data_IF_906995178044
#
_entry.id   IF_906995178044
#
_cell.length_a   1.000
_cell.length_b   1.000
_cell.length_c   1.000
_cell.angle_alpha   90.00
_cell.angle_beta   90.00
_cell.angle_gamma   90.00
#
_symmetry.space_group_name_H-M   'P 1'
#
loop_
_entity.id
_entity.type
_entity.pdbx_description
1 polymer ?
#
# COMPACT_ATOMS: atom_id res chain seq x y z
N UNK A 1 13.28 5.07 -24.20
CA UNK A 1 12.43 5.07 -23.42
C UNK A 1 12.11 6.62 -23.28
N UNK A 2 11.05 6.83 -23.58
CA UNK A 2 10.64 8.53 -22.89
C UNK A 2 10.31 8.47 -21.36
N UNK A 3 11.01 9.72 -21.10
CA UNK A 3 10.76 10.13 -19.58
C UNK A 3 9.49 9.99 -19.28
N UNK A 4 8.99 9.56 -18.17
CA UNK A 4 7.53 9.13 -17.38
C UNK A 4 7.08 10.30 -16.87
N UNK A 5 6.02 11.00 -17.40
CA UNK A 5 5.61 12.50 -16.79
C UNK A 5 4.23 12.26 -15.72
N UNK A 6 4.67 12.44 -14.40
CA UNK A 6 3.53 11.93 -13.16
C UNK A 6 2.26 13.16 -13.56
N UNK A 7 1.07 12.43 -13.25
CA UNK A 7 0.17 13.21 -13.24
C UNK A 7 0.15 14.73 -12.68
N UNK A 8 0.90 14.97 -11.66
CA UNK A 8 0.76 15.69 -10.82
C UNK A 8 1.99 16.87 -11.54
N UNK A 9 2.51 16.57 -12.31
CA UNK A 9 3.44 17.59 -13.46
C UNK A 9 2.51 18.32 -14.35
N UNK A 10 1.20 17.97 -14.70
CA UNK A 10 0.20 18.06 -15.75
C UNK A 10 0.02 19.63 -15.27
N UNK A 11 0.26 20.56 -14.50
CA UNK A 11 -0.19 21.44 -13.95
C UNK A 11 -1.48 22.20 -15.10
N UNK A 12 -1.22 22.37 -16.03
CA UNK A 12 -2.27 23.02 -17.41
C UNK A 12 -3.08 22.03 -17.04
N UNK A 13 -3.59 20.75 -17.09
CA UNK A 13 -4.42 20.15 -16.69
C UNK A 13 -5.41 20.44 -15.60
N UNK A 14 -4.15 20.23 -14.13
CA UNK A 14 -5.02 20.37 -12.79
C UNK A 14 -5.74 21.67 -12.49
N UNK A 15 -5.50 22.93 -13.02
CA UNK A 15 -6.08 24.37 -13.08
C UNK A 15 -7.19 23.94 -13.70
N UNK A 16 -7.47 23.12 -14.97
CA UNK A 16 -8.72 22.99 -15.54
C UNK A 16 -10.04 22.88 -14.34
N UNK A 17 -9.43 21.82 -12.99
CA UNK A 17 -10.40 21.08 -12.06
C UNK A 17 -10.97 22.94 -11.40
N UNK A 18 -9.99 23.76 -11.58
CA UNK A 18 -10.07 25.29 -10.02
C UNK A 18 -11.19 25.92 -10.57
N UNK A 19 -12.16 26.91 -10.11
CA UNK A 19 -13.09 27.51 -9.82
C UNK A 19 -12.45 28.69 -9.25
N UNK A 20 -12.00 29.80 -10.41
CA UNK A 20 -11.38 30.73 -9.38
C UNK A 20 -12.37 31.53 -8.39
N UNK A 21 -11.76 32.03 -7.32
CA UNK A 21 -12.11 32.46 -5.84
C UNK A 21 -12.80 31.51 -4.76
N UNK A 22 -12.49 29.94 -5.16
CA UNK A 22 -12.79 28.91 -4.21
C UNK A 22 -11.51 27.73 -4.13
N UNK A 23 -11.84 27.69 -2.30
CA UNK A 23 -10.38 26.58 -2.19
C UNK A 23 -10.53 25.11 -2.70
N UNK A 24 -9.29 24.55 -2.67
CA UNK A 24 -8.92 23.23 -3.00
C UNK A 24 -8.87 22.49 -1.65
N UNK A 25 -9.05 21.16 -1.45
CA UNK A 25 -7.77 20.49 -0.53
C UNK A 25 -7.18 19.10 -1.14
N UNK A 26 -6.20 18.42 -0.86
CA UNK A 26 -5.36 17.82 -1.13
C UNK A 26 -5.13 16.49 0.01
N UNK A 27 -5.21 15.18 -0.50
CA UNK A 27 -4.96 14.01 0.60
C UNK A 27 -3.42 13.42 -0.18
N UNK A 28 -2.73 13.92 0.97
CA UNK A 28 -1.48 13.42 0.57
C UNK A 28 -0.43 13.51 1.78
N UNK A 29 0.67 13.29 1.39
CA UNK A 29 2.12 12.76 2.71
C UNK A 29 3.36 13.27 2.16
N UNK A 30 4.22 12.60 2.77
CA UNK A 30 5.61 12.93 1.82
C UNK A 30 6.03 12.13 0.77
N UNK A 31 5.16 11.65 0.31
CA UNK A 31 5.34 11.46 -1.04
C UNK A 31 4.59 12.20 -2.13
N UNK A 32 4.46 13.20 -1.73
CA UNK A 32 3.54 14.62 -2.68
C UNK A 32 5.50 15.06 -3.39
N UNK A 33 5.86 14.57 -4.72
CA UNK A 33 6.62 14.93 -4.64
C UNK A 33 6.80 14.81 -6.62
N UNK A 34 7.31 15.60 -7.14
CA UNK A 34 7.28 15.56 -8.95
C UNK A 34 8.41 14.19 -8.98
N UNK A 35 8.90 14.25 -10.62
CA UNK A 35 9.30 12.96 -11.69
C UNK A 35 10.98 13.27 -10.98
N UNK A 36 11.36 14.38 -10.16
CA UNK A 36 12.74 14.46 -10.05
C UNK A 36 13.08 14.52 -8.44
N UNK A 37 11.95 13.91 -7.11
CA UNK A 37 12.01 14.07 -5.99
C UNK A 37 11.88 14.96 -5.39
N UNK A 38 11.50 16.49 -6.04
CA UNK A 38 11.29 17.07 -5.31
C UNK A 38 10.28 17.35 -4.03
N UNK A 39 9.87 17.58 -3.02
CA UNK A 39 8.57 17.80 -2.68
C UNK A 39 7.92 19.18 -2.58
N UNK A 40 6.61 19.20 -4.15
CA UNK A 40 5.96 20.11 -4.23
C UNK A 40 4.69 20.71 -3.84
N UNK A 41 4.75 20.44 -2.33
CA UNK A 41 3.07 20.45 -1.38
C UNK A 41 2.83 22.44 -2.03
N UNK A 42 4.21 22.85 -1.94
CA UNK A 42 3.94 24.90 -1.78
C UNK A 42 3.63 25.15 -2.98
N UNK A 43 3.93 24.68 -4.10
CA UNK A 43 3.90 24.65 -5.78
C UNK A 43 2.07 24.23 -6.21
N UNK A 44 1.84 22.95 -5.38
CA UNK A 44 0.74 22.56 -5.64
C UNK A 44 -0.49 23.37 -4.66
N UNK A 45 -0.04 23.93 -3.86
CA UNK A 45 -0.87 25.06 -2.58
C UNK A 45 -1.28 26.34 -3.84
N UNK A 46 0.11 26.69 -4.41
CA UNK A 46 -0.13 28.04 -4.77
C UNK A 46 -0.83 28.05 -5.99
N UNK A 47 -0.24 26.76 -7.18
CA UNK A 47 -1.44 26.58 -8.24
C UNK A 47 -2.56 26.34 -8.41
N UNK A 48 -2.47 25.42 -7.45
CA UNK A 48 -4.34 25.04 -7.02
C UNK A 48 -5.06 25.34 -5.88
N UNK A 49 -4.67 26.53 -5.14
CA UNK A 49 -5.61 27.42 -4.32
C UNK A 49 -5.91 26.36 -3.01
N UNK A 50 -4.54 25.23 -2.98
CA UNK A 50 -5.11 24.39 -1.34
C UNK A 50 -5.08 25.25 -0.42
N UNK A 51 -6.02 25.00 0.89
CA UNK A 51 -6.20 25.42 1.94
C UNK A 51 -5.95 24.40 3.06
N UNK A 52 -6.51 23.13 2.71
CA UNK A 52 -6.66 21.90 3.38
C UNK A 52 -5.54 20.87 2.98
N UNK A 53 -4.90 20.02 3.96
CA UNK A 53 -4.57 18.80 3.47
C UNK A 53 -5.09 17.93 4.28
N UNK A 54 -5.32 16.47 3.97
CA UNK A 54 -5.78 15.21 4.45
C UNK A 54 -4.80 14.28 4.70
N UNK A 55 -4.73 14.13 5.45
CA UNK A 55 -3.28 12.79 5.93
C UNK A 55 -3.57 11.51 6.05
N UNK A 56 -3.48 10.19 5.53
CA UNK A 56 -3.99 8.95 5.83
C UNK A 56 -2.59 8.58 6.80
N UNK A 57 -2.67 7.61 7.43
CA UNK A 57 -1.40 6.91 8.59
C UNK A 57 -0.07 7.41 7.98
N UNK A 58 0.82 7.63 9.51
CA UNK A 58 1.71 8.20 9.30
C UNK A 58 1.83 9.93 9.18
N UNK A 59 0.64 10.71 9.02
CA UNK A 59 0.84 12.12 8.31
C UNK A 59 1.46 12.26 7.44
N UNK A 60 1.53 13.33 7.61
CA UNK A 60 1.97 14.29 6.22
C UNK A 60 3.20 14.15 6.35
N UNK A 61 4.43 13.95 6.88
CA UNK A 61 5.53 13.67 6.49
C UNK A 61 6.16 12.28 7.06
N UNK A 62 5.40 11.32 6.93
CA UNK A 62 5.72 9.89 7.21
C UNK A 62 6.38 9.63 8.79
N UNK A 63 5.69 10.42 9.53
CA UNK A 63 7.14 10.94 10.51
C UNK A 63 6.33 9.54 12.23
N UNK A 64 5.10 9.23 11.67
CA UNK A 64 4.23 8.51 13.18
C UNK A 64 5.10 7.17 12.53
N UNK A 65 4.73 6.10 13.83
CA UNK A 65 5.22 4.64 13.42
C UNK A 65 3.64 4.46 12.99
N UNK A 66 3.65 2.91 12.60
CA UNK A 66 2.71 2.22 11.93
C UNK A 66 1.57 2.01 13.20
N UNK A 67 0.60 2.13 12.67
CA UNK A 67 -0.47 2.29 14.02
C UNK A 67 -0.84 3.65 15.30
N UNK A 68 0.17 4.57 14.93
CA UNK A 68 0.42 5.24 15.71
C UNK A 68 -0.94 6.18 15.37
N UNK A 69 -1.25 6.85 16.27
CA UNK A 69 -2.49 8.08 15.95
C UNK A 69 -2.01 9.30 15.78
N UNK A 70 -2.52 10.33 14.59
CA UNK A 70 -2.32 11.30 14.18
C UNK A 70 -3.24 12.49 14.18
N UNK A 71 -3.15 13.36 14.81
CA UNK A 71 -3.59 14.50 15.31
C UNK A 71 -4.62 15.67 14.28
N UNK A 72 -5.35 15.98 14.14
CA UNK A 72 -5.49 17.56 13.15
C UNK A 72 -4.58 18.42 13.85
N UNK A 73 -3.98 19.53 12.65
CA UNK A 73 -3.50 20.33 13.17
C UNK A 73 -3.09 21.68 12.08
N UNK A 74 -2.81 22.83 12.81
CA UNK A 74 -2.99 23.44 11.79
C UNK A 74 -1.43 23.70 11.53
N UNK A 75 -0.87 23.51 10.45
CA UNK A 75 0.90 23.77 9.48
C UNK A 75 1.59 25.58 9.70
N UNK A 76 2.07 25.54 10.24
CA UNK A 76 2.55 26.82 9.76
C UNK A 76 3.38 27.11 8.94
N UNK A 77 4.23 26.27 8.88
CA UNK A 77 4.85 26.39 7.70
C UNK A 77 4.08 25.83 6.02
N UNK A 78 3.05 25.36 6.10
CA UNK A 78 2.52 25.11 4.96
C UNK A 78 1.75 26.46 4.81
N UNK A 79 1.09 27.11 6.03
CA UNK A 79 -0.04 27.56 6.36
C UNK A 79 -1.35 27.31 5.54
N UNK A 80 -1.48 25.80 6.28
CA UNK A 80 -3.09 25.79 6.28
C UNK A 80 -3.18 24.42 6.83
N UNK A 81 -5.30 23.48 6.97
CA UNK A 81 -5.06 23.27 7.81
C UNK A 81 -5.11 21.10 7.61
N UNK A 82 -4.55 20.67 8.32
CA UNK A 82 -4.19 19.29 8.00
C UNK A 82 -5.36 18.71 8.97
N UNK A 83 -5.82 17.98 8.09
CA UNK A 83 -7.04 16.70 8.80
C UNK A 83 -6.12 15.39 8.85
N UNK A 84 -6.41 14.80 9.95
CA UNK A 84 -6.22 13.55 10.32
C UNK A 84 -7.26 12.23 9.73
N UNK A 85 -7.05 11.93 8.77
CA UNK A 85 -7.70 10.30 8.21
C UNK A 85 -7.56 9.25 8.96
N UNK A 86 -6.61 9.29 10.16
CA UNK A 86 -6.42 8.27 10.90
C UNK A 86 -6.34 8.01 12.28
N UNK A 87 -6.69 7.36 12.95
CA UNK A 87 -6.95 6.91 14.47
C UNK A 87 -8.53 7.24 14.88
N UNK A 88 -8.87 8.32 15.08
CA UNK A 88 -10.46 8.60 15.65
C UNK A 88 -10.99 8.77 14.48
N UNK A 89 -10.85 9.34 13.12
CA UNK A 89 -11.43 9.37 12.29
C UNK A 89 -11.09 8.79 11.17
N UNK A 90 -11.48 7.83 10.15
CA UNK A 90 -11.18 7.75 8.65
C UNK A 90 -11.45 8.04 7.49
N UNK A 91 -12.46 9.63 7.70
CA UNK A 91 -13.45 9.93 7.02
C UNK A 91 -13.36 11.09 7.07
N UNK A 92 -13.48 11.96 6.20
CA UNK A 92 -13.94 13.57 6.14
C UNK A 92 -15.11 14.27 7.14
N UNK A 93 -15.28 14.91 7.82
CA UNK A 93 -16.47 15.18 8.18
C UNK A 93 -17.11 16.54 7.06
N UNK A 94 -18.07 16.34 7.51
CA UNK A 94 -18.72 17.53 6.02
C UNK A 94 -18.59 19.09 6.62
N UNK A 95 -17.95 19.04 7.79
CA UNK A 95 -17.04 20.50 7.71
C UNK A 95 -15.70 20.93 7.36
N UNK A 96 -15.11 19.47 7.21
CA UNK A 96 -14.35 19.52 6.62
C UNK A 96 -14.12 19.77 5.44
N UNK A 97 -15.25 19.53 4.08
CA UNK A 97 -15.57 20.07 3.02
C UNK A 97 -16.09 20.89 2.91
N UNK A 98 -16.71 21.72 3.73
CA UNK A 98 -17.89 22.88 3.65
C UNK A 98 -17.37 24.16 2.38
N UNK A 99 -15.87 24.38 2.73
CA UNK A 99 -15.21 25.50 1.90
C UNK A 99 -14.55 25.03 1.02
N UNK A 100 -14.48 23.66 0.18
CA UNK A 100 -13.41 22.91 -0.64
C UNK A 100 -15.10 22.62 -1.96
N UNK A 101 -14.02 23.00 -3.18
CA UNK A 101 -15.19 22.41 -4.19
C UNK A 101 -14.56 21.23 -5.07
N UNK A 102 -12.97 21.13 -4.87
CA UNK A 102 -12.25 19.80 -5.30
C UNK A 102 -11.20 19.66 -4.42
N UNK A 103 -11.34 18.19 -4.15
CA UNK A 103 -9.53 17.34 -3.23
C UNK A 103 -9.23 16.43 -4.74
N UNK A 104 -7.54 16.94 -4.65
CA UNK A 104 -6.61 16.11 -5.18
C UNK A 104 -6.10 14.94 -4.44
N UNK A 105 -6.30 13.94 -4.90
CA UNK A 105 -5.57 12.81 -4.02
C UNK A 105 -4.13 12.32 -4.89
N UNK A 106 -2.91 12.87 -4.14
CA UNK A 106 -1.75 12.20 -4.24
C UNK A 106 -0.64 11.99 -3.33
N UNK A 107 -0.67 10.47 -3.53
CA UNK A 107 0.27 9.39 -2.71
C UNK A 107 0.75 8.71 -3.56
N UNK A 108 1.91 8.52 -3.03
CA UNK A 108 2.49 6.87 -3.44
C UNK A 108 1.83 5.57 -2.69
N UNK A 109 1.43 4.71 -3.25
CA UNK A 109 0.53 3.57 -2.71
C UNK A 109 2.01 2.39 -3.32
N UNK A 110 1.63 1.16 -3.10
CA UNK A 110 2.32 -0.32 -3.18
C UNK A 110 1.65 -1.59 -3.89
N UNK A 111 0.25 -0.85 -4.47
CA UNK A 111 -0.60 -2.20 -5.53
C UNK A 111 -0.74 -3.45 -3.89
N UNK A 112 -1.10 -3.01 -2.97
CA UNK A 112 -1.29 -3.89 -1.81
C UNK A 112 -2.75 -3.94 -0.94
N UNK A 113 -3.14 -4.64 -0.41
CA UNK A 113 -4.87 -4.56 0.29
C UNK A 113 -4.51 -4.13 1.37
N UNK A 114 -3.37 -4.49 2.05
CA UNK A 114 -2.50 -4.31 3.48
C UNK A 114 -2.30 -2.76 3.75
N UNK A 115 -1.79 -2.17 2.74
CA UNK A 115 -1.04 -0.59 2.67
C UNK A 115 -2.23 0.14 2.55
N UNK A 116 -2.99 0.97 3.90
CA UNK A 116 -3.54 1.09 4.11
C UNK A 116 -4.20 3.11 3.37
N UNK A 117 -3.15 3.11 2.80
CA UNK A 117 -3.65 4.46 1.71
C UNK A 117 -4.52 4.23 1.13
N UNK A 118 -4.81 2.80 0.39
CA UNK A 118 -6.26 2.38 -0.32
C UNK A 118 -7.48 2.79 -0.06
N UNK A 119 -7.22 1.72 1.35
CA UNK A 119 -8.00 1.91 3.00
C UNK A 119 -8.89 3.78 2.78
N UNK A 120 -7.53 4.93 3.20
CA UNK A 120 -8.04 6.08 3.11
C UNK A 120 -8.92 6.46 1.66
N UNK A 121 -8.21 6.41 0.85
CA UNK A 121 -9.05 6.34 -0.58
C UNK A 121 -10.67 5.98 -0.24
N UNK A 122 -10.58 4.61 0.03
CA UNK A 122 -11.95 3.83 0.10
C UNK A 122 -12.80 4.72 1.35
N UNK A 123 -12.24 4.97 2.10
CA UNK A 123 -12.98 5.93 3.32
C UNK A 123 -13.54 7.60 2.49
N UNK A 124 -12.51 7.62 1.88
CA UNK A 124 -12.80 9.38 1.37
C UNK A 124 -13.66 9.31 0.49
N UNK A 125 -13.91 8.12 -0.47
CA UNK A 125 -15.09 8.08 -1.56
C UNK A 125 -16.44 7.50 -0.91
N UNK A 126 -16.31 7.02 0.03
CA UNK A 126 -17.42 6.55 0.92
C UNK A 126 -18.31 7.39 1.71
N UNK A 127 -17.18 8.63 2.02
CA UNK A 127 -18.07 10.07 2.87
C UNK A 127 -18.45 10.47 1.93
N UNK A 128 -17.89 10.76 0.71
CA UNK A 128 -18.28 11.91 -0.46
C UNK A 128 -19.88 11.24 -0.80
N UNK A 129 -20.00 9.96 -0.99
CA UNK A 129 -21.04 9.29 -1.30
C UNK A 129 -22.31 9.57 -0.24
N UNK A 130 -22.28 9.02 0.87
CA UNK A 130 -22.42 8.89 1.83
C UNK A 130 -23.21 10.74 2.10
N UNK A 131 -22.35 11.37 1.75
CA UNK A 131 -22.96 13.04 2.41
C UNK A 131 -23.36 13.58 0.92
N UNK A 132 -23.54 12.86 -0.15
CA UNK A 132 -24.15 13.80 -1.10
C UNK A 132 -23.48 14.87 -1.37
N UNK A 133 -21.89 15.02 -1.04
CA UNK A 133 -21.04 15.91 -1.96
C UNK A 133 -20.81 16.40 -2.96
N UNK A 134 -21.49 17.42 -3.65
CA UNK A 134 -20.61 18.33 -4.41
C UNK A 134 -18.94 18.12 -4.97
N UNK A 135 -18.16 18.02 -3.80
CA UNK A 135 -16.81 18.06 -3.65
C UNK A 135 -16.24 16.76 -5.20
N UNK A 136 -15.76 17.42 -5.97
CA UNK A 136 -14.81 16.87 -7.41
C UNK A 136 -13.86 16.46 -6.44
N UNK A 137 -13.50 14.43 -6.59
CA UNK A 137 -12.29 13.94 -6.13
C UNK A 137 -11.51 14.38 -7.46
N UNK A 138 -10.20 14.36 -7.61
CA UNK A 138 -9.10 14.32 -8.71
C UNK A 138 -8.29 13.48 -8.02
N UNK A 139 -8.08 12.08 -8.81
CA UNK A 139 -7.07 11.17 -8.60
C UNK A 139 -5.75 11.62 -9.19
N UNK A 140 -4.52 12.32 -8.48
CA UNK A 140 -3.44 12.20 -9.63
C UNK A 140 -2.37 10.46 -9.29
N UNK A 141 -2.96 10.11 -10.98
CA UNK A 141 -2.46 8.79 -11.02
C UNK A 141 -0.82 8.54 -10.30
N UNK A 142 -0.67 7.52 -10.02
CA UNK A 142 1.25 7.20 -9.55
C UNK A 142 1.21 5.97 -10.05
N UNK A 143 2.66 5.03 -10.51
CA UNK A 143 3.11 3.57 -10.31
C UNK A 143 2.66 3.01 -9.73
N UNK A 144 2.31 1.53 -9.83
CA UNK A 144 2.03 0.84 -8.99
C UNK A 144 3.34 0.00 -9.20
N UNK A 145 4.20 0.56 -8.08
CA UNK A 145 5.78 -0.54 -7.83
C UNK A 145 5.64 -1.80 -8.15
N UNK A 146 5.01 -2.54 -8.28
CA UNK A 146 4.40 -4.39 -7.97
C UNK A 146 3.81 -4.95 -9.33
N UNK A 147 3.81 -3.68 -10.30
CA UNK A 147 3.19 -4.11 -11.76
C UNK A 147 2.07 -4.35 -11.48
N UNK A 148 1.81 -5.13 -12.54
CA UNK A 148 -0.05 -5.84 -13.09
C UNK A 148 -0.40 -7.19 -12.41
N UNK A 149 0.48 -8.18 -11.66
CA UNK A 149 1.03 -9.53 -10.95
C UNK A 149 -0.35 -9.12 -9.89
N UNK A 150 -1.60 -10.44 -9.83
CA UNK A 150 -2.29 -10.44 -9.03
C UNK A 150 -1.86 -11.51 -8.12
N UNK A 151 -2.28 -11.51 -6.41
CA UNK A 151 -1.67 -12.51 -6.33
C UNK A 151 -2.43 -12.40 -4.34
N UNK A 152 -3.09 -13.55 -4.19
CA UNK A 152 -3.41 -13.80 -2.83
C UNK A 152 -5.18 -13.77 -2.80
N UNK A 153 -5.42 -14.31 -1.56
CA UNK A 153 -7.17 -14.44 -1.35
C UNK A 153 -7.47 -13.12 -1.52
N UNK A 154 -8.99 -13.32 -2.21
CA UNK A 154 -9.81 -12.52 -2.07
C UNK A 154 -10.01 -11.71 -0.77
N UNK A 155 -10.87 -10.51 -0.74
CA UNK A 155 -11.50 -10.42 0.79
C UNK A 155 -12.88 -10.73 0.93
N UNK A 156 -12.75 -11.24 2.33
CA UNK A 156 -14.02 -11.68 2.76
C UNK A 156 -14.70 -11.19 3.58
N UNK A 157 -16.64 -11.48 3.97
CA UNK A 157 -16.94 -10.80 4.54
C UNK A 157 -16.96 -11.23 5.88
N UNK A 158 -16.81 -10.50 7.08
CA UNK A 158 -16.35 -10.35 8.16
C UNK A 158 -15.00 -10.60 8.51
N UNK A 159 -13.68 -10.31 7.44
CA UNK A 159 -12.32 -10.22 7.68
C UNK A 159 -12.40 -8.40 7.15
N UNK A 160 -13.11 -7.91 7.04
CA UNK A 160 -12.67 -6.32 6.86
C UNK A 160 -12.22 -5.63 7.91
N UNK A 161 -11.37 -4.90 7.82
CA UNK A 161 -10.53 -3.99 8.99
C UNK A 161 -9.91 -2.61 7.85
N UNK A 162 -9.05 -2.08 8.74
CA UNK A 162 -8.26 -0.79 7.89
C UNK A 162 -7.62 -1.66 7.13
N UNK A 163 -6.94 -2.65 7.65
CA UNK A 163 -5.81 -3.27 6.84
C UNK A 163 -6.48 -3.94 5.48
N UNK A 164 -7.36 -3.88 5.41
CA UNK A 164 -8.22 -5.26 4.11
C UNK A 164 -9.79 -4.35 4.27
N UNK A 165 -10.28 -3.28 3.43
CA UNK A 165 -11.45 -2.48 3.40
C UNK A 165 -12.07 -2.93 1.73
N UNK A 166 -11.09 -2.99 1.10
CA UNK A 166 -11.76 -3.23 -0.78
C UNK A 166 -11.65 -4.82 -1.10
N UNK A 167 -12.71 -4.94 -1.18
CA UNK A 167 -12.78 -6.32 -2.02
C UNK A 167 -11.91 -6.80 -3.58
N UNK A 168 -10.82 -7.24 -3.45
CA UNK A 168 -9.33 -7.20 -3.94
C UNK A 168 -8.77 -8.06 -3.71
N UNK A 169 -7.53 -8.83 -4.32
CA UNK A 169 -6.81 -9.74 -3.77
C UNK A 169 -5.52 -8.94 -3.27
N UNK A 170 -4.68 -9.73 -2.56
CA UNK A 170 -3.99 -9.36 -2.30
C UNK A 170 -2.68 -8.10 -2.88
N UNK A 171 -2.63 -8.51 -3.64
CA UNK A 171 -1.49 -7.84 -4.58
C UNK A 171 -2.44 -7.79 -6.16
N UNK A 172 -3.17 -6.67 -5.97
CA UNK A 172 -4.02 -6.27 -7.02
C UNK A 172 -3.59 -5.75 -8.37
N UNK A 173 -2.47 -5.36 -8.54
CA UNK A 173 -2.18 -4.86 -9.98
C UNK A 173 -2.75 -4.00 -10.39
N UNK A 174 -3.20 -2.74 -9.80
CA UNK A 174 -3.71 -2.11 -10.61
C UNK A 174 -3.19 -0.43 -10.04
N UNK A 175 -3.14 0.57 -10.49
CA UNK A 175 -2.03 2.06 -10.15
C UNK A 175 -3.48 2.45 -9.24
N UNK A 176 -3.38 3.49 -8.69
CA UNK A 176 -4.27 4.13 -7.50
C UNK A 176 -5.67 4.79 -8.69
N UNK A 177 -5.16 5.34 -9.62
CA UNK A 177 -6.10 5.84 -10.55
C UNK A 177 -7.25 4.80 -11.39
N UNK A 178 -6.78 3.95 -11.55
CA UNK A 178 -7.60 2.63 -11.84
C UNK A 178 -7.99 1.91 -10.75
N UNK A 179 -7.95 1.99 -9.58
CA UNK A 179 -8.39 1.55 -8.67
C UNK A 179 -9.53 2.48 -8.15
N UNK A 180 -9.44 3.53 -7.67
CA UNK A 180 -10.10 4.42 -7.65
C UNK A 180 -11.41 4.42 -8.95
N UNK A 181 -11.46 3.81 -10.20
CA UNK A 181 -12.46 4.02 -10.87
C UNK A 181 -12.87 1.95 -10.55
N UNK A 182 -12.63 1.40 -10.13
CA UNK A 182 -12.87 0.10 -9.59
C UNK A 182 -13.62 0.47 -8.70
N UNK A 183 -12.91 1.01 -7.87
CA UNK A 183 -14.12 1.27 -6.40
C UNK A 183 -14.83 1.83 -6.36
N UNK A 184 -15.55 2.80 -7.31
CA UNK A 184 -16.45 3.88 -7.93
C UNK A 184 -17.48 2.66 -8.90
N UNK A 185 -17.45 1.83 -9.34
CA UNK A 185 -17.82 1.01 -10.20
C UNK A 185 -18.50 -0.47 -9.43
N UNK A 186 -17.64 -0.45 -8.41
CA UNK A 186 -17.92 -2.09 -7.44
C UNK A 186 -19.05 -1.44 -6.59
N UNK A 187 -18.79 -0.29 -5.85
CA UNK A 187 -19.64 0.33 -4.41
C UNK A 187 -20.70 1.25 -5.22
N UNK A 188 -20.78 1.65 -6.50
CA UNK A 188 -21.97 2.21 -7.11
C UNK A 188 -21.76 3.69 -6.42
N UNK A 189 -20.69 4.21 -6.37
CA UNK A 189 -20.34 5.47 -5.84
C UNK A 189 -20.50 6.80 -6.72
N UNK A 190 -21.62 7.02 -5.28
CA UNK A 190 -22.30 8.84 -6.53
C UNK A 190 -21.55 9.91 -6.34
N UNK A 191 -20.37 10.00 -6.52
CA UNK A 191 -19.47 11.02 -6.58
C UNK A 191 -18.80 11.33 -8.00
N UNK A 192 -18.48 12.50 -7.80
CA UNK A 192 -17.73 13.24 -9.07
C UNK A 192 -16.16 13.44 -8.89
N UNK A 193 -15.83 12.11 -10.13
CA UNK A 193 -14.80 11.43 -9.79
C UNK A 193 -14.10 11.58 -11.14
N UNK A 194 -12.49 12.37 -11.16
CA UNK A 194 -11.89 12.28 -12.61
C UNK A 194 -10.69 11.81 -12.51
N UNK A 195 -9.92 11.06 -12.93
CA UNK A 195 -8.42 10.57 -12.65
C UNK A 195 -7.61 11.06 -13.65
N UNK A 196 -6.55 11.79 -13.82
CA UNK A 196 -5.44 12.55 -14.51
C UNK A 196 -4.42 11.15 -14.34
N UNK A 197 -4.14 10.98 -15.38
CA UNK A 197 -2.95 9.29 -15.83
C UNK A 197 -1.76 10.09 -16.47
N UNK A 198 -1.06 9.16 -16.30
CA UNK A 198 0.87 9.80 -16.56
C UNK A 198 0.55 9.37 -18.00
N UNK A 199 2.01 10.00 -18.42
CA UNK A 199 2.20 9.88 -20.08
C UNK A 199 3.54 8.88 -19.72
N UNK A 200 3.75 8.42 -21.16
CA UNK A 200 4.89 7.32 -21.09
C UNK A 200 4.70 6.42 -20.38
N UNK A 201 3.99 6.12 -19.00
CA UNK A 201 3.99 5.24 -18.49
C UNK A 201 3.95 3.54 -18.51
N UNK A 202 4.96 2.92 -18.80
CA UNK A 202 4.70 1.49 -18.79
C UNK A 202 4.83 0.17 -18.02
N UNK A 203 3.89 -0.39 -17.81
CA UNK A 203 3.64 -1.51 -16.52
C UNK A 203 3.82 -2.62 -17.45
N UNK A 204 4.19 -3.83 -16.50
CA UNK A 204 4.39 -5.44 -16.69
C UNK A 204 4.04 -5.63 -15.80
N UNK A 205 4.09 -7.38 -15.93
CA UNK A 205 3.10 -8.23 -14.57
C UNK A 205 4.18 -7.72 -13.43
N UNK A 206 5.56 -7.56 -13.40
CA UNK A 206 5.88 -8.18 -12.62
C UNK A 206 7.13 -6.62 -12.05
N UNK A 207 6.75 -5.90 -12.97
CA UNK A 207 7.54 -4.37 -13.03
C UNK A 207 7.05 -2.61 -13.17
N UNK A 208 6.16 -2.24 -12.38
CA UNK A 208 5.73 -0.91 -12.48
C UNK A 208 6.84 0.08 -11.94
N UNK A 209 7.53 0.18 -10.86
CA UNK A 209 8.45 1.20 -10.94
C UNK A 209 9.46 1.88 -12.30
N UNK A 210 9.15 3.38 -13.13
CA UNK A 210 9.91 3.25 -13.47
C UNK A 210 11.52 3.67 -13.60
N UNK A 211 12.40 3.22 -14.19
CA UNK A 211 14.12 3.14 -13.88
C UNK A 211 14.45 4.24 -13.83
N UNK A 212 13.53 6.08 -14.62
CA UNK A 212 14.04 7.05 -14.55
C UNK A 212 13.41 7.78 -13.08
N UNK A 213 12.47 7.31 -11.98
CA UNK A 213 12.52 7.44 -10.94
C UNK A 213 12.76 7.41 -9.98
N UNK A 214 13.35 7.88 -9.08
CA UNK A 214 14.22 7.97 -7.73
C UNK A 214 12.92 7.49 -7.05
N UNK A 215 13.48 6.23 -5.47
CA UNK A 215 12.35 5.78 -4.88
C UNK A 215 12.32 6.44 -3.88
N UNK A 216 10.74 7.30 -3.39
CA UNK A 216 10.24 8.28 -2.24
C UNK A 216 10.02 7.00 -1.56
N UNK A 217 10.72 7.11 -0.34
CA UNK A 217 10.41 5.51 0.68
C UNK A 217 8.15 6.23 1.15
N UNK A 218 7.27 5.53 0.95
CA UNK A 218 6.38 5.62 1.16
C UNK A 218 5.57 5.41 2.97
N UNK A 219 6.95 4.96 3.51
CA UNK A 219 6.64 5.01 4.94
C UNK A 219 7.75 4.23 5.19
N UNK A 220 8.52 4.91 6.82
CA UNK A 220 9.44 4.17 7.20
C UNK A 220 10.04 3.12 6.86
N UNK A 221 8.86 1.65 7.00
CA UNK A 221 9.61 0.33 6.92
C UNK A 221 9.47 0.18 5.36
N UNK A 222 9.51 0.80 4.87
CA UNK A 222 9.52 0.47 3.24
C UNK A 222 10.36 1.25 2.49
N UNK A 223 11.94 1.07 3.09
CA UNK A 223 12.91 1.90 2.29
C UNK A 223 13.80 1.99 1.16
N UNK A 224 13.33 0.39 0.27
CA UNK A 224 13.26 0.39 -0.68
C UNK A 224 12.52 -0.23 -1.79
N UNK A 225 12.62 -0.54 -3.02
CA UNK A 225 11.65 -0.97 -4.51
C UNK A 225 11.92 -2.57 -3.93
N UNK A 226 12.82 -2.97 -3.79
CA UNK A 226 12.73 -4.68 -3.14
C UNK A 226 12.33 -4.57 -2.03
N UNK A 227 12.17 -3.96 -0.73
CA UNK A 227 11.46 -4.06 0.06
C UNK A 227 9.99 -3.84 0.04
N UNK A 228 9.30 -3.50 -1.12
CA UNK A 228 8.06 -2.92 -1.04
C UNK A 228 7.34 -4.45 -1.68
N UNK A 229 8.29 -5.08 -2.74
CA UNK A 229 8.24 -6.93 -2.59
C UNK A 229 8.24 -7.66 -2.40
N UNK A 230 9.30 -7.93 -1.03
CA UNK A 230 8.99 -8.30 -0.14
C UNK A 230 7.84 -8.42 1.04
N UNK A 231 7.48 -7.37 1.38
CA UNK A 231 6.60 -6.73 1.98
C UNK A 231 5.54 -6.97 1.56
N UNK A 232 4.96 -7.26 0.44
CA UNK A 232 4.25 -8.14 -0.34
C UNK A 232 3.30 -9.40 0.01
N UNK A 233 4.42 -10.17 0.68
CA UNK A 233 4.11 -11.32 1.57
C UNK A 233 4.39 -11.23 3.06
N UNK A 234 5.66 -10.63 3.75
CA UNK A 234 6.04 -10.55 4.48
C UNK A 234 5.19 -10.18 5.08
N UNK A 235 4.54 -9.05 5.07
CA UNK A 235 3.55 -8.11 6.09
C UNK A 235 2.72 -8.80 6.42
N UNK A 236 2.34 -10.21 5.85
CA UNK A 236 1.99 -11.34 7.11
C UNK A 236 2.16 -11.76 8.73
N UNK A 237 3.39 -11.27 8.49
CA UNK A 237 4.26 -11.92 10.13
C UNK A 237 4.05 -11.11 11.17
N UNK A 238 3.32 -9.90 10.88
CA UNK A 238 2.66 -9.22 11.86
C UNK A 238 1.99 -9.68 12.90
N UNK A 239 0.96 -10.80 11.83
CA UNK A 239 -0.37 -11.67 12.60
C UNK A 239 0.34 -12.72 13.01
N UNK A 240 1.48 -12.55 13.22
CA UNK A 240 2.57 -14.06 13.99
C UNK A 240 3.54 -13.79 15.19
N UNK A 241 3.96 -14.50 15.60
CA UNK A 241 4.91 -14.31 16.67
C UNK A 241 6.31 -14.23 15.79
N UNK A 242 6.46 -13.64 14.64
CA UNK A 242 7.76 -13.98 13.98
C UNK A 242 8.00 -11.95 14.02
N UNK A 243 8.90 -11.87 14.15
CA UNK A 243 9.49 -10.81 14.13
C UNK A 243 9.93 -10.63 12.45
N UNK A 244 9.40 -9.41 12.21
CA UNK A 244 9.66 -8.92 10.55
C UNK A 244 10.71 -8.18 10.25
N UNK A 245 11.54 -8.44 11.20
CA UNK A 245 12.58 -6.72 10.97
C UNK A 245 11.88 -5.74 11.57
N UNK A 246 10.82 -5.30 11.83
CA UNK A 246 10.70 -3.94 12.36
C UNK A 246 11.87 -3.63 14.18
N UNK A 247 12.03 -2.56 14.29
CA UNK A 247 13.15 -2.33 15.19
C UNK A 247 14.46 -2.48 14.39
N UNK A 248 15.28 -3.17 13.10
CA UNK A 248 16.32 -3.07 12.53
C UNK A 248 16.76 -2.30 11.60
N UNK A 249 17.70 -2.06 11.10
CA UNK A 249 18.03 -1.50 9.72
C UNK A 249 17.21 -2.18 8.46
N UNK A 250 16.68 -3.23 8.79
CA UNK A 250 16.11 -4.16 7.18
C UNK A 250 14.66 -4.75 7.58
N UNK A 251 13.77 -3.94 8.10
CA UNK A 251 12.22 -4.28 7.94
C UNK A 251 11.86 -5.04 6.48
N UNK A 252 11.02 -5.82 7.01
CA UNK A 252 10.52 -6.62 5.91
C UNK A 252 11.70 -7.17 5.00
N UNK A 253 12.67 -7.62 5.39
CA UNK A 253 13.81 -8.15 5.00
C UNK A 253 14.38 -8.80 5.68
N UNK A 254 13.96 -9.37 7.21
CA UNK A 254 14.33 -10.43 7.65
C UNK A 254 13.25 -10.56 8.70
N UNK A 255 13.37 -12.03 8.73
CA UNK A 255 12.12 -12.91 9.58
C UNK A 255 13.07 -13.76 10.74
N UNK A 256 12.68 -13.56 11.73
CA UNK A 256 12.87 -14.40 12.67
C UNK A 256 12.72 -13.95 14.04
N UNK A 257 13.25 -15.37 15.25
CA UNK A 257 12.54 -14.97 16.39
C UNK A 257 13.82 -15.49 17.67
N UNK A 258 14.18 -15.47 19.07
CA UNK A 258 14.67 -15.79 19.59
C UNK A 258 14.72 -17.66 19.18
N UNK A 259 15.96 -18.34 18.96
CA UNK A 259 15.81 -19.35 18.67
C UNK A 259 14.95 -19.84 17.16
N UNK A 260 15.08 -19.24 16.64
CA UNK A 260 15.18 -19.79 14.97
C UNK A 260 15.34 -20.59 14.61
N UNK A 261 14.89 -21.63 14.11
CA UNK A 261 15.10 -22.39 13.41
C UNK A 261 15.92 -22.07 11.81
N UNK A 262 16.72 -21.40 11.43
CA UNK A 262 17.01 -21.02 10.46
C UNK A 262 17.35 -21.99 9.32
N UNK A 263 18.45 -22.94 9.79
CA UNK A 263 18.48 -24.26 8.78
C UNK A 263 17.36 -24.52 8.38
N UNK A 264 16.60 -24.92 8.44
CA UNK A 264 15.14 -25.79 8.33
C UNK A 264 14.29 -24.96 7.27
N UNK A 265 14.82 -23.53 7.96
CA UNK A 265 13.58 -22.67 6.86
C UNK A 265 14.07 -22.51 5.61
N UNK A 266 15.88 -22.24 5.44
CA UNK A 266 15.91 -21.90 4.53
C UNK A 266 15.92 -23.15 3.49
N UNK A 267 15.85 -24.19 3.88
CA UNK A 267 16.26 -25.36 3.41
C UNK A 267 14.60 -25.63 2.53
N UNK A 268 13.37 -25.47 3.18
CA UNK A 268 12.40 -25.23 2.53
C UNK A 268 12.29 -24.34 1.86
N UNK A 269 12.59 -23.35 1.80
CA UNK A 269 12.10 -22.03 1.10
C UNK A 269 12.81 -22.00 -0.18
N UNK A 270 14.82 -22.40 -0.30
CA UNK A 270 15.21 -22.38 -1.20
C UNK A 270 14.58 -23.55 -2.09
N UNK A 271 14.20 -24.27 -2.00
CA UNK A 271 14.02 -25.42 -2.97
C UNK A 271 13.08 -24.76 -3.82
N UNK A 272 11.94 -23.74 -3.88
CA UNK A 272 11.43 -23.05 -5.41
C UNK A 272 12.46 -22.32 -5.27
N UNK A 273 12.84 -22.05 -7.07
CA UNK A 273 14.00 -21.26 -7.53
C UNK A 273 13.04 -19.72 -7.15
N UNK A 274 12.39 -18.94 -6.25
CA UNK A 274 12.52 -17.52 -6.37
C UNK A 274 13.37 -17.10 -6.73
N UNK A 275 13.79 -16.18 -7.50
CA UNK A 275 15.19 -15.18 -7.77
C UNK A 275 15.23 -14.27 -6.46
N UNK A 276 15.51 -15.04 -5.00
CA UNK A 276 15.79 -14.38 -4.27
C UNK A 276 16.86 -15.23 -3.43
N UNK A 277 17.95 -14.11 -2.12
CA UNK A 277 18.84 -14.73 -1.90
C UNK A 277 18.45 -14.90 -0.23
N UNK A 278 19.06 -15.83 0.46
CA UNK A 278 18.68 -16.21 1.95
C UNK A 278 20.14 -16.05 2.26
N UNK A 279 20.25 -15.23 3.71
CA UNK A 279 21.49 -15.79 4.47
C UNK A 279 20.87 -15.84 5.74
N UNK A 280 21.78 -16.31 6.90
CA UNK A 280 21.34 -16.64 8.28
C UNK A 280 21.50 -15.07 8.64
N UNK A 281 20.86 -15.02 9.46
CA UNK A 281 20.82 -13.64 10.47
C UNK A 281 20.97 -13.40 11.64
N UNK A 282 21.72 -12.84 13.00
CA UNK A 282 21.30 -12.17 14.32
C UNK A 282 21.32 -10.97 14.01
N UNK A 283 20.01 -10.76 15.08
CA UNK A 283 19.56 -9.24 14.61
C UNK A 283 19.10 -9.32 16.65
N UNK A 284 19.00 -7.76 17.10
CA UNK A 284 18.28 -7.17 18.07
C UNK A 284 17.31 -5.97 18.00
N UNK A 285 16.16 -6.32 17.92
CA UNK A 285 15.16 -5.00 17.55
C UNK A 285 15.33 -4.14 18.88
N UNK A 286 15.21 -3.07 18.49
CA UNK A 286 15.09 -1.73 19.00
C UNK A 286 14.18 -1.31 19.65
N UNK A 287 12.72 -1.79 18.90
CA UNK A 287 11.56 -1.45 18.74
C UNK A 287 9.88 -2.77 18.40
N UNK A 288 9.43 -3.09 18.87
CA UNK A 288 8.00 -4.17 18.24
C UNK A 288 8.82 -5.29 18.78
N UNK A 289 8.27 -6.45 18.11
CA UNK A 289 7.89 -7.93 18.69
C UNK A 289 10.36 -8.30 18.80
N UNK A 290 10.33 -8.80 20.41
CA UNK A 290 11.58 -9.20 20.87
C UNK A 290 12.50 -7.98 20.71
N UNK A 291 12.05 -7.10 21.24
CA UNK A 291 12.66 -5.52 21.87
C UNK A 291 13.64 -5.83 22.87
N UNK A 292 15.11 -5.70 22.29
CA UNK A 292 15.98 -5.73 23.35
C UNK A 292 16.09 -7.52 23.63
N UNK A 293 15.62 -8.21 22.27
CA UNK A 293 15.87 -9.76 22.69
C UNK A 293 17.29 -9.89 21.57
N UNK A 294 17.85 -10.88 21.57
CA UNK A 294 18.88 -11.54 20.39
C UNK A 294 17.86 -12.26 19.57
N UNK A 295 17.53 -12.58 18.49
CA UNK A 295 16.64 -13.40 17.63
C UNK A 295 17.77 -13.70 16.44
N UNK A 296 17.57 -14.97 16.42
CA UNK A 296 18.03 -15.97 15.11
C UNK A 296 17.12 -15.58 13.87
N UNK A 297 17.72 -16.00 12.86
CA UNK A 297 16.66 -15.33 11.40
C UNK A 297 17.24 -15.95 10.11
N UNK A 298 16.65 -15.31 9.44
CA UNK A 298 17.22 -15.17 7.66
C UNK A 298 16.75 -13.65 7.14
N UNK A 299 18.06 -13.04 6.57
CA UNK A 299 17.48 -12.03 5.71
C UNK A 299 17.53 -12.72 4.14
N UNK A 300 16.86 -11.78 3.54
CA UNK A 300 16.34 -11.72 2.04
C UNK A 300 16.67 -10.71 1.20
N UNK A 301 17.00 -11.03 0.17
CA UNK A 301 17.40 -9.50 -0.96
C UNK A 301 16.99 -10.52 -1.92
N UNK A 302 15.70 -9.35 -2.96
CA UNK A 302 15.38 -9.92 -4.22
C UNK A 302 16.53 -9.49 -4.97
N UNK A 303 17.13 -10.62 -5.50
CA UNK A 303 17.83 -9.95 -7.26
C UNK A 303 16.69 -10.53 -8.67
N UNK A 304 15.47 -10.74 -8.55
CA UNK A 304 14.85 -9.99 -9.32
C UNK A 304 13.68 -9.85 -9.07
N UNK A 305 12.66 -9.29 -9.25
CA UNK A 305 10.98 -9.02 -9.07
C UNK A 305 10.13 -10.19 -10.40
N UNK A 306 11.02 -10.49 -11.24
CA UNK A 306 10.11 -11.52 -12.44
C UNK A 306 9.66 -12.29 -11.40
N UNK A 307 8.45 -12.80 -11.89
CA UNK A 307 7.99 -14.30 -11.33
C UNK A 307 7.66 -14.21 -9.43
N UNK A 308 8.28 -13.15 -8.81
CA UNK A 308 8.07 -12.88 -7.30
C UNK A 308 6.51 -13.17 -6.78
N UNK A 309 6.40 -13.61 -6.21
CA UNK A 309 5.47 -14.18 -5.76
C UNK A 309 5.28 -14.19 -4.12
N UNK A 310 4.91 -12.69 -3.36
CA UNK A 310 5.23 -12.78 -1.95
C UNK A 310 4.53 -13.21 -0.71
N UNK A 311 3.12 -13.49 -1.51
CA UNK A 311 2.38 -14.19 -0.44
C UNK A 311 2.71 -16.14 -0.33
N UNK A 312 2.92 -16.60 -1.79
CA UNK A 312 2.98 -17.95 -1.80
C UNK A 312 4.70 -18.01 -0.88
N UNK A 313 5.74 -17.02 -1.20
CA UNK A 313 7.17 -17.14 -0.64
C UNK A 313 6.93 -16.76 1.10
N UNK A 314 5.59 -15.94 1.72
CA UNK A 314 5.80 -16.02 2.83
C UNK A 314 4.54 -17.05 3.61
N UNK A 315 4.08 -17.66 2.55
CA UNK A 315 3.19 -19.02 2.95
C UNK A 315 4.14 -20.14 3.53
N UNK A 316 5.33 -20.41 2.45
CA UNK A 316 6.59 -20.70 2.38
C UNK A 316 7.16 -21.17 4.01
N UNK A 317 7.80 -19.55 4.33
CA UNK A 317 8.17 -19.39 5.37
C UNK A 317 7.51 -19.79 6.54
N UNK A 318 6.36 -19.21 6.69
CA UNK A 318 5.26 -19.47 7.86
C UNK A 318 5.00 -21.33 8.19
N UNK A 319 5.06 -22.07 7.15
CA UNK A 319 4.76 -23.18 7.06
C UNK A 319 5.80 -24.15 7.30
N UNK A 320 7.34 -23.56 7.10
CA UNK A 320 8.49 -24.02 7.81
C UNK A 320 8.47 -23.76 9.17
N UNK A 321 8.43 -22.27 9.50
CA UNK A 321 8.78 -21.69 10.53
C UNK A 321 7.55 -22.04 11.70
N UNK A 322 6.28 -22.52 11.69
CA UNK A 322 5.04 -22.89 12.33
C UNK A 322 5.00 -22.26 13.72
N UNK A 323 4.90 -20.33 13.10
CA UNK A 323 4.41 -19.64 14.01
C UNK A 323 2.95 -20.03 14.84
N UNK A 324 3.32 -18.91 16.17
CA UNK A 324 2.38 -19.02 16.27
C UNK A 324 1.29 -17.48 15.77
N UNK A 325 0.31 -17.62 15.45
CA UNK A 325 -0.91 -16.56 14.91
C UNK A 325 -1.89 -16.08 15.63
N UNK A 326 -1.92 -15.06 15.69
CA UNK A 326 -3.16 -14.13 16.19
C UNK A 326 -4.01 -13.97 15.06
N UNK A 327 -5.41 -13.02 15.45
CA UNK A 327 -6.29 -12.47 14.66
C UNK A 327 -6.29 -11.78 13.54
N UNK A 328 -5.05 -10.72 13.54
CA UNK A 328 -4.38 -10.32 12.78
C UNK A 328 -3.80 -10.82 11.26
N UNK A 329 -3.69 -11.80 11.58
CA UNK A 329 -3.19 -12.64 10.86
C UNK A 329 -4.09 -12.85 9.35
N UNK A 330 -5.69 -13.36 9.93
CA UNK A 330 -6.34 -12.99 9.02
C UNK A 330 -6.53 -11.85 8.00
N UNK A 331 -6.97 -11.05 9.20
CA UNK A 331 -7.46 -9.70 9.04
C UNK A 331 -6.42 -9.21 7.68
N UNK A 332 -5.02 -9.30 7.60
CA UNK A 332 -4.25 -8.89 6.67
C UNK A 332 -4.54 -10.24 5.65
N UNK A 333 -5.01 -11.09 5.11
CA UNK A 333 -4.96 -12.07 4.53
C UNK A 333 -6.37 -12.42 4.27
N UNK A 334 -7.34 -11.39 4.27
CA UNK A 334 -8.55 -11.08 4.53
C UNK A 334 -9.59 -12.28 4.56
N UNK A 335 -9.11 -14.11 4.92
CA UNK A 335 -9.72 -15.09 4.93
C UNK A 335 -9.03 -15.92 6.30
N UNK A 336 -9.61 -16.65 6.58
CA UNK A 336 -9.38 -17.75 7.54
C UNK A 336 -8.31 -18.89 6.59
N UNK A 337 -8.49 -18.83 5.13
CA UNK A 337 -8.67 -19.97 4.60
C UNK A 337 -6.55 -20.04 4.45
N UNK A 338 -6.21 -19.01 4.23
CA UNK A 338 -4.54 -18.95 4.04
C UNK A 338 -4.29 -19.86 4.90
N UNK A 339 -4.33 -19.71 6.40
CA UNK A 339 -3.91 -19.63 7.49
C UNK A 339 -4.47 -20.99 7.73
N UNK A 340 -5.51 -21.56 7.29
CA UNK A 340 -5.57 -23.23 7.51
C UNK A 340 -4.80 -23.49 6.18
N UNK A 341 -4.75 -23.44 5.67
CA UNK A 341 -3.75 -23.96 4.48
C UNK A 341 -1.96 -24.16 4.66
N UNK A 342 -1.61 -23.31 5.00
CA UNK A 342 -0.25 -22.93 5.87
C UNK A 342 -0.30 -24.17 6.78
N UNK A 343 -1.19 -24.13 7.47
CA UNK A 343 -1.31 -25.12 8.60
C UNK A 343 -1.53 -27.04 8.33
N UNK A 344 -1.89 -26.72 6.77
CA UNK A 344 -2.31 -28.30 6.34
C UNK A 344 -1.04 -28.66 6.10
N UNK A 345 -0.83 -30.13 6.16
CA UNK A 345 0.62 -31.05 5.58
C UNK A 345 0.77 -30.81 3.99
N UNK A 346 -0.82 -31.06 3.26
CA UNK A 346 -0.43 -30.72 2.25
C UNK A 346 -0.26 -29.67 1.49
N UNK A 347 -0.09 -28.34 1.99
CA UNK A 347 0.32 -27.33 1.50
C UNK A 347 0.66 -27.19 0.02
N UNK A 348 1.94 -27.29 0.09
CA UNK A 348 2.28 -27.44 -1.17
C UNK A 348 1.23 -27.84 -2.58
N UNK A 349 0.52 -28.46 -2.11
CA UNK A 349 -0.37 -28.89 -3.19
C UNK A 349 -1.56 -27.78 -3.25
N UNK A 350 -2.09 -27.19 -2.25
CA UNK A 350 -3.45 -26.73 -2.14
C UNK A 350 -2.99 -24.83 -2.15
N UNK A 351 -1.22 -24.58 -2.02
CA UNK A 351 -1.28 -23.46 -2.02
C UNK A 351 -1.61 -22.61 -3.03
N UNK A 352 -1.06 -23.29 -4.24
CA UNK A 352 -1.54 -22.50 -5.46
C UNK A 352 -3.07 -22.45 -6.22
N UNK A 353 -4.09 -23.70 -4.96
CA UNK A 353 -5.54 -23.24 -5.50
C UNK A 353 -5.92 -21.99 -4.98
N UNK A 354 -5.55 -21.40 -3.62
CA UNK A 354 -5.56 -20.36 -3.25
C UNK A 354 -5.41 -19.53 -3.46
N UNK A 355 -4.47 -19.40 -4.15
CA UNK A 355 -3.65 -18.23 -4.63
C UNK A 355 -3.95 -17.25 -6.66
N UNK A 356 -3.78 -18.42 -6.85
CA UNK A 356 -4.59 -18.76 -8.67
C UNK A 356 -6.13 -18.29 -8.56
N UNK A 357 -6.54 -19.17 -8.38
CA UNK A 357 -8.13 -19.44 -8.92
C UNK A 357 -9.14 -18.43 -8.40
N UNK A 358 -8.59 -17.85 -7.35
CA UNK A 358 -9.81 -16.30 -6.85
C UNK A 358 -9.05 -15.40 -7.52
N UNK A 359 -7.86 -15.28 -7.77
CA UNK A 359 -6.69 -14.29 -8.55
C UNK A 359 -7.77 -14.16 -9.69
N UNK A 360 -7.57 -15.16 -10.28
CA UNK A 360 -8.54 -15.19 -11.60
C UNK A 360 -9.36 -14.33 -12.12
N UNK A 361 -10.40 -14.69 -11.90
CA UNK A 361 -11.62 -13.68 -11.67
C UNK A 361 -11.43 -12.08 -11.73
N UNK A 362 -10.78 -12.11 -10.38
CA UNK A 362 -10.25 -10.44 -10.59
C UNK A 362 -9.29 -10.15 -11.33
N UNK A 363 -8.54 -10.91 -12.03
CA UNK A 363 -7.24 -10.43 -13.44
C UNK A 363 -8.40 -10.00 -14.38
N UNK A 364 -9.15 -10.73 -14.92
CA UNK A 364 -10.41 -10.05 -15.68
C UNK A 364 -11.18 -9.49 -15.48
N UNK A 365 -11.98 -9.19 -14.56
CA UNK A 365 -12.46 -8.34 -14.00
C UNK A 365 -11.98 -6.88 -14.06
N UNK A 366 -10.92 -6.65 -13.78
CA UNK A 366 -9.72 -5.16 -13.71
C UNK A 366 -9.42 -4.91 -14.46
N UNK A 367 -9.17 -5.96 -15.80
CA UNK A 367 -8.79 -4.98 -17.02
C UNK A 367 -9.93 -3.56 -17.87
N UNK A 368 -10.86 -3.36 -17.88
CA UNK A 368 -12.12 -2.50 -18.07
C UNK A 368 -11.33 -1.24 -17.46
N UNK A 369 -11.30 -1.40 -16.26
CA UNK A 369 -10.56 -0.14 -15.74
C UNK A 369 -8.91 0.19 -16.10
N UNK A 370 -7.97 -0.29 -16.98
CA UNK A 370 -6.60 -0.21 -17.56
C UNK A 370 -6.44 0.91 -17.99
N UNK A 371 -5.84 1.98 -17.48
CA UNK A 371 -5.27 3.28 -18.19
C UNK A 371 -3.92 3.14 -18.78
N UNK A 372 -3.27 2.14 -18.53
CA UNK A 372 -1.93 1.66 -19.25
C UNK A 372 -1.88 0.21 -19.83
#
# INVERSE_FOLDING_TARGET
>A
MSHVVLAVEKMEVLKRFITPGTASGIITNQTCTDSSNNFILNDLKRELNINKAFTPEHGLFGKSGGGEKVNSYFDKNFQLKVVSLYGENFKPKPEDLSDIQVVFYHIQDLGLRFYTYVSTLFKFMEALHEQKSAVKLVILDRPNPLGRAVEGPMLEPGFESFVGMIPVPVRYGLTIGELALFLKSKFKFEIDLEVVGMDNYEITEFRGWPRDLMWNPPSSAIKTLDTAYLYSGLCLLEGTDLSEGRGTGSPFRIVGKPGFNTEIVMEFVLRKNYLVRAQPAEFIPEFSKYKGMLCTGIIFEILSPDGFRGIDFASRILYAANPVYNDFFDKLAGTDRLRKTIKNPEMERLIDIILITEAEKFKLEREKYFLY
#
